data_IF_043705133949
#
_entry.id   IF_043705133949
#
_cell.length_a   1.000
_cell.length_b   1.000
_cell.length_c   1.000
_cell.angle_alpha   90.00
_cell.angle_beta   90.00
_cell.angle_gamma   90.00
#
_symmetry.space_group_name_H-M   'P 1'
#
loop_
_entity.id
_entity.type
_entity.pdbx_description
1 polymer ?
#
# COMPACT_ATOMS: atom_id res chain seq x y z
N UNK A 1 -3.32 -13.53 12.50
CA UNK A 1 -2.08 -14.23 12.17
C UNK A 1 -1.26 -13.39 13.00
N UNK A 2 -0.84 -13.75 14.08
CA UNK A 2 0.51 -13.04 14.69
C UNK A 2 1.76 -12.71 13.54
N UNK A 3 2.61 -11.91 13.86
CA UNK A 3 3.97 -11.60 13.30
C UNK A 3 4.40 -13.01 13.34
N UNK A 4 4.69 -13.72 14.26
CA UNK A 4 5.69 -14.85 14.63
C UNK A 4 4.96 -16.01 13.31
N UNK A 5 4.16 -16.00 13.71
CA UNK A 5 2.62 -17.32 12.72
C UNK A 5 2.82 -16.52 10.87
N UNK A 6 3.22 -15.37 10.82
CA UNK A 6 3.32 -15.03 9.23
C UNK A 6 4.46 -14.98 9.01
N UNK A 7 5.13 -15.21 9.83
CA UNK A 7 7.25 -15.48 9.49
C UNK A 7 7.19 -16.88 9.15
N UNK A 8 6.57 -17.38 9.96
CA UNK A 8 6.85 -18.71 9.58
C UNK A 8 6.16 -19.25 8.41
N UNK A 9 5.13 -19.57 8.49
CA UNK A 9 3.85 -19.45 7.41
C UNK A 9 3.28 -18.93 5.80
N UNK A 10 3.96 -17.86 6.34
CA UNK A 10 3.81 -16.66 5.16
C UNK A 10 4.83 -16.37 4.04
N UNK A 11 5.55 -15.78 5.13
CA UNK A 11 7.01 -15.23 4.31
C UNK A 11 7.60 -15.78 3.65
N UNK A 12 8.03 -17.16 3.71
CA UNK A 12 8.78 -18.19 2.89
C UNK A 12 8.47 -18.14 1.71
N UNK A 13 7.08 -18.38 1.60
CA UNK A 13 6.26 -18.54 0.32
C UNK A 13 6.10 -17.43 -0.44
N UNK A 14 5.73 -16.51 -0.09
CA UNK A 14 5.79 -15.19 -0.22
C UNK A 14 7.11 -14.80 -1.01
N UNK A 15 8.43 -14.96 -0.53
CA UNK A 15 9.63 -14.75 -0.93
C UNK A 15 10.03 -15.75 -2.40
N UNK A 16 9.58 -16.95 -2.22
CA UNK A 16 9.54 -17.63 -3.19
C UNK A 16 8.79 -17.45 -4.72
N UNK A 17 7.78 -16.87 -4.13
CA UNK A 17 6.87 -16.15 -5.53
C UNK A 17 7.56 -15.24 -5.79
N UNK A 18 8.41 -13.93 -5.38
CA UNK A 18 9.15 -13.01 -5.24
C UNK A 18 10.06 -13.15 -5.92
N UNK A 19 10.93 -14.09 -5.75
CA UNK A 19 12.15 -14.97 -6.15
C UNK A 19 12.17 -14.69 -7.40
N UNK A 20 10.71 -16.11 -7.83
CA UNK A 20 10.55 -16.33 -9.14
C UNK A 20 10.00 -15.24 -10.31
N UNK A 21 9.62 -14.18 -10.01
CA UNK A 21 9.59 -13.07 -10.91
C UNK A 21 10.36 -11.82 -10.54
N UNK A 22 12.09 -12.38 -9.99
CA UNK A 22 12.74 -10.94 -9.66
C UNK A 22 13.01 -10.40 -10.75
N UNK A 23 13.16 -11.15 -12.59
CA UNK A 23 13.23 -10.32 -13.38
C UNK A 23 11.99 -9.73 -13.69
N UNK A 24 11.07 -9.28 -13.11
CA UNK A 24 10.26 -8.71 -13.89
C UNK A 24 10.15 -7.07 -13.57
N UNK A 25 9.91 -6.51 -15.12
CA UNK A 25 10.52 -4.90 -14.65
C UNK A 25 9.60 -3.91 -13.62
N UNK A 26 8.46 -4.94 -12.92
CA UNK A 26 7.41 -3.89 -12.08
C UNK A 26 6.84 -4.85 -11.22
N UNK A 27 6.25 -4.73 -9.64
CA UNK A 27 6.33 -5.60 -9.16
C UNK A 27 5.36 -5.07 -7.72
N UNK A 28 4.46 -5.15 -7.33
CA UNK A 28 3.47 -3.67 -5.99
C UNK A 28 2.97 -5.14 -5.32
N UNK A 29 3.72 -5.00 -3.99
CA UNK A 29 3.30 -5.89 -2.83
C UNK A 29 2.46 -4.69 -2.26
N UNK A 30 0.39 -5.25 -2.29
CA UNK A 30 -0.43 -4.95 -1.81
C UNK A 30 -0.49 -5.72 -0.26
N UNK A 31 -0.99 -4.74 0.91
CA UNK A 31 -1.30 -5.18 2.15
C UNK A 31 -2.40 -4.97 2.69
N UNK A 32 -3.37 -6.01 2.72
CA UNK A 32 -4.57 -6.14 3.25
C UNK A 32 -4.83 -6.46 4.65
N UNK A 33 -5.52 -5.21 5.29
CA UNK A 33 -6.04 -5.64 7.06
C UNK A 33 -6.00 -4.68 7.40
N UNK A 34 -6.77 -4.95 8.67
CA UNK A 34 -6.35 -3.51 9.60
C UNK A 34 -5.13 -3.47 10.66
N UNK A 35 -4.91 -4.64 11.19
CA UNK A 35 -3.54 -4.61 11.85
C UNK A 35 -2.31 -5.28 10.59
N UNK A 36 -2.12 -4.04 9.86
CA UNK A 36 -1.19 -4.74 8.93
C UNK A 36 0.44 -5.16 9.54
N UNK A 37 1.10 -5.66 9.10
CA UNK A 37 2.57 -6.03 9.80
C UNK A 37 3.35 -5.32 9.18
N UNK A 38 3.12 -4.11 8.67
CA UNK A 38 4.14 -3.44 7.93
C UNK A 38 5.46 -3.33 7.90
N UNK A 39 6.13 -3.54 9.32
CA UNK A 39 7.61 -3.81 9.25
C UNK A 39 8.35 -4.82 8.62
N UNK A 40 7.36 -5.91 8.96
CA UNK A 40 7.53 -6.93 8.47
C UNK A 40 7.79 -7.28 6.41
N UNK A 41 7.25 -6.69 6.35
CA UNK A 41 7.22 -6.60 4.95
C UNK A 41 7.25 -5.37 3.84
N UNK A 42 7.97 -4.26 4.47
CA UNK A 42 8.79 -3.42 4.44
C UNK A 42 10.30 -3.59 3.11
N UNK A 43 11.03 -4.91 3.77
CA UNK A 43 12.41 -5.43 2.70
C UNK A 43 12.10 -6.38 2.09
N UNK A 44 10.74 -6.54 1.35
CA UNK A 44 10.04 -7.74 0.29
C UNK A 44 10.74 -6.60 -0.82
N UNK A 45 11.58 -8.00 -1.76
CA UNK A 45 12.11 -7.40 -2.96
C UNK A 45 11.10 -6.54 -4.06
N UNK A 46 10.25 -5.86 -3.59
CA UNK A 46 9.49 -5.30 -4.26
C UNK A 46 9.58 -3.77 -5.06
N UNK A 47 9.25 -3.37 -5.78
CA UNK A 47 9.00 -1.76 -6.82
C UNK A 47 8.40 -0.99 -5.85
N UNK A 48 6.83 -1.68 -5.59
CA UNK A 48 5.86 -0.35 -4.69
C UNK A 48 4.96 -1.01 -4.05
N UNK A 49 5.18 -0.41 -3.15
CA UNK A 49 4.38 -1.00 -1.76
C UNK A 49 2.62 -0.19 -1.68
N UNK A 50 1.53 -1.07 -1.78
CA UNK A 50 0.33 -0.29 -1.63
C UNK A 50 -0.47 -0.76 -0.56
N UNK A 51 -1.38 -0.14 0.44
CA UNK A 51 -2.40 -0.06 2.08
C UNK A 51 -3.30 0.30 2.04
N UNK A 52 -3.88 0.30 2.71
CA UNK A 52 -5.13 1.46 3.36
C UNK A 52 -4.44 2.20 4.04
N UNK A 53 -3.37 3.15 3.68
CA UNK A 53 -2.67 4.19 4.75
C UNK A 53 -4.27 5.35 5.40
N UNK A 54 -5.32 5.52 4.61
CA UNK A 54 -6.52 5.89 5.45
C UNK A 54 -6.73 5.22 6.75
N UNK A 55 -6.82 3.94 6.54
CA UNK A 55 -7.10 3.11 7.72
C UNK A 55 -6.40 2.44 8.92
N UNK A 56 -5.40 2.30 8.22
CA UNK A 56 -3.95 1.31 9.39
C UNK A 56 -2.51 2.63 8.72
N UNK A 57 -2.13 2.35 9.85
CA UNK A 57 -0.51 2.82 10.02
C UNK A 57 0.43 1.84 9.02
N UNK A 58 1.32 2.84 8.32
CA UNK A 58 2.02 4.65 8.37
C UNK A 58 1.16 5.26 7.43
N UNK A 59 1.51 6.33 7.42
CA UNK A 59 1.20 7.30 6.51
C UNK A 59 1.73 6.98 5.44
N UNK A 60 1.68 7.54 4.02
CA UNK A 60 2.37 7.39 2.92
C UNK A 60 4.21 7.75 2.94
N UNK A 61 3.93 8.85 3.37
CA UNK A 61 5.36 9.62 3.88
C UNK A 61 6.21 8.87 4.81
N UNK A 62 5.89 8.48 5.89
CA UNK A 62 6.07 7.13 6.63
C UNK A 62 6.54 6.21 6.18
N UNK A 63 5.59 5.26 5.37
CA UNK A 63 5.72 4.23 4.55
C UNK A 63 6.82 4.39 3.36
N UNK A 64 6.92 5.21 2.51
CA UNK A 64 7.66 5.89 1.76
C UNK A 64 9.21 5.81 2.44
N UNK A 65 9.58 6.67 3.66
CA UNK A 65 10.72 6.55 4.53
C UNK A 65 11.22 5.45 4.80
N UNK A 66 10.32 4.26 5.62
CA UNK A 66 10.97 3.31 5.88
C UNK A 66 11.00 1.88 5.15
N UNK A 67 10.59 2.23 4.03
CA UNK A 67 10.77 1.22 2.53
C UNK A 67 11.75 1.66 1.51
N UNK A 68 11.74 2.67 2.24
CA UNK A 68 12.61 3.44 0.93
C UNK A 68 12.29 3.20 -0.79
N UNK A 69 11.19 2.68 -0.77
CA UNK A 69 10.29 2.20 -1.87
C UNK A 69 9.12 3.17 -2.35
N UNK A 70 8.99 3.21 -3.46
CA UNK A 70 7.48 4.06 -4.02
C UNK A 70 6.30 3.41 -3.15
N UNK A 71 5.39 4.34 -3.04
CA UNK A 71 3.96 4.01 -2.50
C UNK A 71 3.24 4.36 -3.25
N UNK A 72 1.86 3.23 -3.43
CA UNK A 72 0.36 3.34 -4.16
C UNK A 72 -0.60 3.47 -3.15
N UNK A 73 -1.30 5.18 -3.19
CA UNK A 73 -2.36 4.92 -2.58
C UNK A 73 -2.73 6.53 -2.65
N UNK A 74 -2.95 7.36 -1.45
CA UNK A 74 -3.91 8.75 -1.58
C UNK A 74 -5.29 9.00 -2.05
N UNK A 75 -5.86 7.61 -2.04
CA UNK A 75 -7.33 7.70 -2.57
C UNK A 75 -8.01 6.97 -1.49
N UNK A 76 -9.12 7.39 -0.57
CA UNK A 76 -9.81 6.47 0.50
C UNK A 76 -10.53 5.42 -0.35
N UNK A 77 -10.20 4.21 -0.48
CA UNK A 77 -11.40 3.26 -0.83
C UNK A 77 -12.16 2.69 -0.28
N UNK A 78 -12.53 2.85 1.12
CA UNK A 78 -14.03 2.65 1.86
C UNK A 78 -14.60 4.03 1.12
N UNK A 79 -14.34 5.17 1.27
CA UNK A 79 -15.42 6.27 1.14
C UNK A 79 -15.42 6.37 -0.71
N UNK A 80 -14.45 6.47 -1.32
CA UNK A 80 -14.69 6.61 -2.71
C UNK A 80 -16.19 6.98 -3.65
N UNK A 81 -16.91 6.20 -3.20
CA UNK A 81 -18.23 6.06 -3.95
C UNK A 81 -19.18 7.67 -3.37
N UNK A 82 -18.74 7.97 -2.19
CA UNK A 82 -19.48 9.48 -1.45
C UNK A 82 -18.72 10.71 -1.65
N UNK A 83 -17.66 10.51 -2.45
CA UNK A 83 -16.84 11.33 -2.02
C UNK A 83 -17.16 12.44 -3.46
N UNK A 84 -17.03 13.71 -3.91
CA UNK A 84 -17.18 14.31 -5.20
C UNK A 84 -15.70 14.55 -5.83
N UNK A 85 -15.94 15.07 -6.97
CA UNK A 85 -14.82 14.93 -7.66
C UNK A 85 -13.85 15.74 -6.87
N UNK A 86 -14.34 17.41 -6.42
CA UNK A 86 -13.36 17.74 -5.72
C UNK A 86 -12.86 17.48 -4.42
N UNK A 87 -14.02 17.08 -3.58
CA UNK A 87 -12.57 15.80 -2.65
C UNK A 87 -11.82 14.68 -3.16
N UNK A 88 -12.03 14.18 -4.24
CA UNK A 88 -10.83 13.25 -4.53
C UNK A 88 -9.63 14.46 -5.14
N UNK A 89 -10.17 15.12 -5.76
CA UNK A 89 -8.76 16.54 -5.98
C UNK A 89 -7.62 16.47 -4.77
N UNK A 90 -8.68 16.93 -3.81
CA UNK A 90 -8.40 17.55 -2.43
C UNK A 90 -7.50 15.94 -1.88
N UNK A 91 -7.96 14.88 -1.68
CA UNK A 91 -6.54 13.41 -1.57
C UNK A 91 -5.79 13.61 -2.59
N UNK A 92 -5.94 13.73 -3.59
CA UNK A 92 -4.83 13.76 -4.88
C UNK A 92 -4.09 14.86 -4.48
N UNK A 93 -4.29 15.81 -3.91
CA UNK A 93 -3.12 17.28 -3.46
C UNK A 93 -2.66 17.00 -2.40
N UNK A 94 -3.72 16.38 -1.44
CA UNK A 94 -2.53 16.46 0.11
C UNK A 94 -1.87 14.99 -0.12
N UNK A 95 -1.89 13.90 -1.19
CA UNK A 95 -0.99 12.59 -1.09
C UNK A 95 0.10 13.11 -1.90
N UNK A 96 0.38 14.27 -3.03
CA UNK A 96 1.15 15.02 -3.40
C UNK A 96 2.05 15.77 -2.52
N UNK A 97 1.30 16.32 -1.35
CA UNK A 97 1.83 17.48 -0.74
C UNK A 97 2.63 16.47 0.17
N UNK A 98 2.31 15.35 0.64
CA UNK A 98 2.88 14.48 1.97
C UNK A 98 4.30 13.59 1.15
N UNK A 99 3.97 12.94 0.09
CA UNK A 99 5.22 12.51 -0.76
C UNK A 99 5.83 12.92 -1.26
N UNK A 100 5.38 14.11 -2.19
CA UNK A 100 6.33 14.31 -3.35
C UNK A 100 5.70 14.00 -4.83
N UNK A 101 6.20 14.26 -5.38
CA UNK A 101 6.08 13.98 -7.02
C UNK A 101 7.22 12.95 -7.68
N UNK A 102 7.96 12.55 -6.61
CA UNK A 102 8.78 11.21 -6.84
C UNK A 102 8.16 10.15 -5.42
N UNK A 103 8.25 9.06 -6.42
CA UNK A 103 8.23 7.90 -5.50
C UNK A 103 6.46 7.57 -4.77
N UNK A 104 6.00 8.56 -5.83
CA UNK A 104 4.18 8.44 -5.69
C UNK A 104 3.00 7.58 -6.80
N UNK A 105 2.64 6.38 -6.34
CA UNK A 105 1.58 6.01 -7.86
C UNK A 105 0.47 6.23 -6.86
N UNK A 106 -0.44 7.08 -7.60
CA UNK A 106 -2.03 7.57 -6.99
C UNK A 106 -2.58 6.39 -7.15
N UNK A 107 -3.81 5.98 -6.02
CA UNK A 107 -4.08 5.00 -6.36
C UNK A 107 -5.68 5.03 -5.40
N UNK A 108 -6.01 3.93 -4.74
CA UNK A 108 -7.18 3.31 -4.01
C UNK A 108 -6.04 2.72 -2.84
N UNK A 109 -6.22 2.58 -1.75
CA UNK A 109 -5.18 2.35 -0.69
C UNK A 109 -5.41 0.72 -0.68
N UNK A 110 -6.86 0.39 -1.44
CA UNK A 110 -7.24 -0.94 -1.45
C UNK A 110 -8.48 -1.25 -1.89
N UNK A 111 -8.50 -2.33 -3.00
CA UNK A 111 -9.82 -2.94 -3.73
C UNK A 111 -10.93 -1.94 -3.23
N UNK A 112 -11.65 -1.79 -4.18
CA UNK A 112 -12.98 -0.58 -4.09
C UNK A 112 -14.00 -1.40 -3.28
N UNK A 113 -15.25 -0.97 -2.61
CA UNK A 113 -16.13 -1.78 -2.36
C UNK A 113 -17.31 -1.95 -3.15
N UNK A 114 -17.42 -3.93 -3.75
CA UNK A 114 -18.54 -3.63 -4.36
C UNK A 114 -20.07 -3.18 -4.19
N UNK A 115 -20.40 -3.53 -3.33
CA UNK A 115 -21.61 -2.98 -2.85
C UNK A 115 -22.13 -1.60 -2.52
N UNK A 116 -23.04 -1.02 -2.87
CA UNK A 116 -23.79 -0.28 -2.66
C UNK A 116 -24.18 0.05 -1.12
N UNK A 117 -23.36 0.95 -0.14
CA UNK A 117 -23.70 0.99 1.32
C UNK A 117 -24.85 2.08 1.71
#
# INVERSE_FOLDING_TARGET
>A
MSVEEYRVWCRPFDLMVLEAVSEAPFNVLHIHGKDIHFDSLVDYPVSVINWSHHATQPSLSEGSLRSGKTVMGGIDEARVKRLSPPEIRGQFANALKEVGTRGLIIAPGCSLPYRHA
#
